data_IF_491691773704
#
_entry.id   IF_491691773704
#
_cell.length_a   1.000
_cell.length_b   1.000
_cell.length_c   1.000
_cell.angle_alpha   90.00
_cell.angle_beta   90.00
_cell.angle_gamma   90.00
#
_symmetry.space_group_name_H-M   'P 1'
#
loop_
_entity.id
_entity.type
_entity.pdbx_description
1 polymer ?
#
# COMPACT_ATOMS: atom_id res chain seq x y z
N UNK A 1 -1.63 17.85 -16.30
CA UNK A 1 -1.90 17.18 -15.64
C UNK A 1 -2.25 17.76 -14.14
N UNK A 2 -1.28 19.08 -14.03
CA UNK A 2 -2.09 19.82 -12.93
C UNK A 2 -3.31 20.31 -12.20
N UNK A 3 -4.39 20.58 -13.45
CA UNK A 3 -5.46 20.87 -12.76
C UNK A 3 -5.79 19.54 -12.77
N UNK A 4 -6.14 18.48 -13.37
CA UNK A 4 -6.75 17.25 -13.12
C UNK A 4 -6.38 16.48 -11.91
N UNK A 5 -4.72 16.75 -10.93
CA UNK A 5 -4.40 16.27 -10.25
C UNK A 5 -5.27 16.67 -9.13
N UNK A 6 -5.20 18.34 -9.08
CA UNK A 6 -5.65 19.31 -8.01
C UNK A 6 -7.14 18.63 -7.67
N UNK A 7 -8.07 18.15 -9.08
CA UNK A 7 -9.47 17.99 -8.41
C UNK A 7 -9.79 16.52 -8.09
N UNK A 8 -8.41 15.94 -8.20
CA UNK A 8 -8.66 14.12 -7.83
C UNK A 8 -8.48 14.17 -6.15
N UNK A 9 -8.30 15.34 -5.49
CA UNK A 9 -7.56 15.04 -4.25
C UNK A 9 -6.26 14.68 -3.88
N UNK A 10 -5.29 14.52 -4.53
CA UNK A 10 -3.77 14.22 -4.92
C UNK A 10 -2.95 15.06 -3.85
N UNK A 11 -2.62 14.62 -3.40
CA UNK A 11 -1.08 14.87 -2.67
C UNK A 11 0.28 15.09 -3.51
N UNK A 12 0.69 16.40 -4.36
CA UNK A 12 1.67 16.23 -4.50
C UNK A 12 2.81 15.75 -3.85
N UNK A 13 3.53 14.66 -4.32
CA UNK A 13 5.05 14.15 -3.88
C UNK A 13 6.09 14.61 -4.46
N UNK A 14 7.14 15.15 -3.94
CA UNK A 14 8.26 15.83 -4.60
C UNK A 14 9.52 15.45 -3.86
N UNK A 15 10.73 15.29 -4.63
CA UNK A 15 11.92 15.13 -4.15
C UNK A 15 12.57 16.15 -3.57
N UNK A 16 12.18 17.25 -3.55
CA UNK A 16 12.82 18.96 -3.53
C UNK A 16 12.51 18.63 -1.95
N UNK A 17 13.20 19.04 -0.77
CA UNK A 17 12.95 19.09 0.60
C UNK A 17 12.14 20.06 1.26
N UNK A 18 11.96 21.16 0.76
CA UNK A 18 10.94 22.16 0.83
C UNK A 18 9.41 22.12 0.62
N UNK A 19 9.41 21.58 -0.62
CA UNK A 19 8.36 20.63 -0.94
C UNK A 19 7.52 19.30 0.03
N UNK A 20 8.51 18.59 0.53
CA UNK A 20 8.19 17.47 1.01
C UNK A 20 8.12 17.81 2.13
N UNK A 21 8.73 18.59 3.24
CA UNK A 21 8.21 19.41 4.49
C UNK A 21 6.80 19.73 4.44
N UNK A 22 6.28 20.85 3.23
CA UNK A 22 4.53 20.70 3.26
C UNK A 22 3.62 20.17 2.96
N UNK A 23 3.94 18.79 2.48
CA UNK A 23 3.23 17.67 1.69
C UNK A 23 3.13 16.73 3.25
N UNK A 24 4.37 16.74 4.06
CA UNK A 24 4.60 16.17 5.55
C UNK A 24 3.19 16.82 6.61
N UNK A 25 3.58 17.79 6.62
CA UNK A 25 2.26 19.04 7.65
C UNK A 25 1.15 18.94 6.50
N UNK A 26 0.92 18.93 5.90
CA UNK A 26 -0.65 18.37 4.98
C UNK A 26 -0.89 17.10 5.49
N UNK A 27 -0.38 16.12 4.83
CA UNK A 27 -0.46 14.73 5.77
C UNK A 27 -1.47 14.70 7.03
N UNK A 28 -0.43 15.25 7.87
CA UNK A 28 -0.53 15.07 9.64
C UNK A 28 -2.14 15.99 10.10
N UNK A 29 -2.10 17.23 9.00
CA UNK A 29 -3.45 18.16 9.32
C UNK A 29 -4.56 17.22 8.33
N UNK A 30 -4.47 16.64 7.73
CA UNK A 30 -5.79 15.66 6.99
C UNK A 30 -5.79 14.70 8.07
N UNK A 31 -4.55 13.64 8.45
CA UNK A 31 -5.03 12.95 9.47
C UNK A 31 -5.75 13.37 10.90
N UNK A 32 -5.04 14.04 11.32
CA UNK A 32 -5.87 14.76 12.36
C UNK A 32 -7.39 15.17 12.19
N UNK A 33 -7.70 15.87 11.32
CA UNK A 33 -8.95 16.02 10.99
C UNK A 33 -9.75 14.97 10.60
N UNK A 34 -9.46 13.36 10.66
CA UNK A 34 -10.10 12.24 10.34
C UNK A 34 -9.84 11.61 8.75
N UNK A 35 -9.53 12.31 8.03
CA UNK A 35 -9.72 11.98 6.76
C UNK A 35 -8.87 10.83 6.59
N UNK A 36 -9.04 10.18 5.65
CA UNK A 36 -8.73 8.93 5.02
C UNK A 36 -7.87 9.19 4.31
N UNK A 37 -6.18 8.79 4.25
CA UNK A 37 -5.43 8.82 2.87
C UNK A 37 -4.91 7.43 2.24
N UNK A 38 -5.06 7.67 1.02
CA UNK A 38 -4.83 6.07 0.82
C UNK A 38 -3.20 6.09 0.23
N UNK A 39 -2.66 5.20 -0.08
CA UNK A 39 -1.13 4.96 -0.02
C UNK A 39 -1.03 3.56 -0.50
N UNK A 40 -0.25 3.47 -2.03
CA UNK A 40 0.15 2.87 -2.53
C UNK A 40 1.57 2.14 -1.76
N UNK A 41 1.86 1.32 -0.94
CA UNK A 41 3.22 1.00 0.01
C UNK A 41 4.07 0.90 -0.98
N UNK A 42 3.77 -0.13 -2.17
CA UNK A 42 4.76 -0.60 -3.12
C UNK A 42 5.44 0.59 -4.18
N UNK A 43 4.95 1.89 -4.10
CA UNK A 43 5.09 2.86 -4.91
C UNK A 43 5.31 2.67 -6.24
N UNK A 44 4.80 1.16 -7.06
CA UNK A 44 5.05 1.31 -8.28
C UNK A 44 4.34 0.01 -8.23
N UNK A 45 3.46 -0.37 -9.40
CA UNK A 45 3.17 -2.14 -9.64
C UNK A 45 2.94 -2.32 -11.29
N UNK A 46 3.56 -3.67 -11.98
CA UNK A 46 3.25 -3.97 -13.09
C UNK A 46 2.08 -4.30 -13.42
N UNK A 47 1.95 -4.08 -14.64
CA UNK A 47 0.56 -4.54 -15.37
C UNK A 47 -0.02 -5.49 -14.80
N UNK A 48 -0.89 -6.32 -14.43
CA UNK A 48 -1.48 -7.83 -14.40
C UNK A 48 -0.79 -8.26 -13.35
N UNK A 49 0.75 -7.95 -13.13
CA UNK A 49 1.47 -8.84 -12.43
C UNK A 49 1.39 -9.12 -10.96
N UNK A 50 1.29 -10.05 -10.40
CA UNK A 50 0.76 -11.42 -9.58
C UNK A 50 1.52 -10.66 -7.99
N UNK A 51 2.55 -10.87 -8.52
CA UNK A 51 3.95 -10.90 -7.76
C UNK A 51 4.19 -9.80 -7.16
N UNK A 52 4.25 -9.53 -5.71
CA UNK A 52 4.20 -8.06 -5.47
C UNK A 52 5.70 -7.26 -5.28
N UNK A 53 5.63 -5.94 -4.83
CA UNK A 53 6.94 -5.39 -4.54
C UNK A 53 6.73 -5.35 -3.10
N UNK A 54 8.43 -5.13 -2.45
CA UNK A 54 8.27 -4.52 -1.24
C UNK A 54 7.72 -3.54 -0.79
N UNK A 55 7.41 -3.54 0.17
CA UNK A 55 6.63 -2.41 0.75
C UNK A 55 7.65 -1.46 1.45
N UNK A 56 6.76 -0.01 1.35
CA UNK A 56 7.98 0.85 1.82
C UNK A 56 7.24 1.51 3.25
N UNK A 57 8.13 2.04 4.04
CA UNK A 57 7.59 2.42 5.53
C UNK A 57 6.94 3.67 5.44
N UNK A 58 7.09 4.50 4.49
CA UNK A 58 6.60 6.04 4.39
C UNK A 58 4.85 6.06 4.84
N UNK A 59 3.87 5.48 4.64
CA UNK A 59 2.94 5.05 4.99
C UNK A 59 2.40 5.03 6.28
N UNK A 60 3.41 3.53 7.08
CA UNK A 60 3.48 3.57 8.59
C UNK A 60 4.09 4.30 9.45
N UNK A 61 5.10 5.31 8.78
CA UNK A 61 5.60 6.70 9.42
C UNK A 61 4.96 7.39 9.73
N UNK A 62 3.48 7.54 8.65
CA UNK A 62 2.34 8.82 8.84
C UNK A 62 1.57 8.28 9.94
N UNK A 63 1.12 6.81 9.85
CA UNK A 63 0.12 6.46 10.71
C UNK A 63 0.94 6.45 12.50
N UNK A 64 2.56 5.59 12.28
CA UNK A 64 2.58 5.72 13.45
C UNK A 64 2.80 7.34 14.50
N UNK A 65 3.24 8.33 13.47
CA UNK A 65 3.67 9.46 13.76
C UNK A 65 2.10 9.81 14.25
N UNK A 66 1.21 10.12 13.87
CA UNK A 66 -0.34 10.94 13.92
C UNK A 66 -1.31 9.85 14.45
N UNK A 67 -0.92 8.43 15.35
CA UNK A 67 -1.30 7.47 16.13
C UNK A 67 -2.85 7.30 16.02
N UNK A 68 -2.46 6.78 14.70
CA UNK A 68 -3.69 6.64 13.32
C UNK A 68 -3.63 4.77 12.86
N UNK A 69 -4.57 4.09 12.96
CA UNK A 69 -4.34 2.60 12.27
C UNK A 69 -4.13 2.91 10.18
N UNK A 70 -3.76 1.88 9.88
CA UNK A 70 -3.76 1.22 8.89
C UNK A 70 -4.53 0.73 8.77
N UNK A 71 -5.30 1.00 7.70
CA UNK A 71 -6.48 -0.25 7.45
C UNK A 71 -5.59 -1.33 6.15
N UNK A 72 -5.52 -2.04 5.79
CA UNK A 72 -4.89 -2.99 4.61
C UNK A 72 -5.59 -3.19 3.66
N UNK A 73 -5.66 -2.65 2.42
CA UNK A 73 -6.42 -3.26 1.40
C UNK A 73 -5.30 -3.93 -0.01
N UNK A 74 -6.14 -5.34 -0.11
CA UNK A 74 -4.82 -6.30 -1.27
C UNK A 74 -5.85 -6.40 -2.37
N UNK A 75 -5.14 -6.63 -2.96
CA UNK A 75 -5.79 -6.90 -4.31
C UNK A 75 -5.54 -8.31 -5.24
N UNK A 76 -6.20 -9.11 -5.46
CA UNK A 76 -5.78 -10.54 -6.02
C UNK A 76 -6.59 -10.41 -7.56
N UNK A 77 -5.56 -11.16 -8.03
CA UNK A 77 -5.80 -10.91 -9.53
C UNK A 77 -5.96 -12.62 -10.41
N UNK A 78 -6.85 -12.84 -10.60
CA UNK A 78 -7.33 -14.31 -11.47
C UNK A 78 -7.72 -14.05 -13.40
N UNK A 79 -7.41 -15.35 -13.87
CA UNK A 79 -8.03 -14.37 -15.43
C UNK A 79 -9.01 -15.12 -15.34
N UNK A 80 -10.08 -14.46 -16.23
CA UNK A 80 -11.48 -14.96 -16.36
C UNK A 80 -11.53 -15.71 -17.38
N UNK A 81 -12.85 -16.38 -17.12
CA UNK A 81 -13.30 -16.79 -19.00
C UNK A 81 -13.28 -16.05 -20.35
N UNK A 82 -13.69 -14.94 -19.81
CA UNK A 82 -13.48 -13.91 -21.10
C UNK A 82 -12.42 -13.25 -21.34
N UNK A 83 -12.25 -13.16 -23.03
CA UNK A 83 -10.97 -12.45 -23.62
C UNK A 83 -11.48 -11.02 -24.22
N UNK A 84 -10.41 -9.91 -24.03
CA UNK A 84 -10.53 -9.03 -24.64
C UNK A 84 -10.49 -9.05 -26.08
N UNK A 85 -10.33 -7.75 -27.03
CA UNK A 85 -10.14 -8.01 -28.37
C UNK A 85 -9.50 -8.10 -29.20
N UNK A 86 -8.02 -8.30 -27.91
CA UNK A 86 -6.35 -8.62 -28.55
C UNK A 86 -6.41 -10.29 -28.28
N UNK A 87 -8.04 -10.82 -27.50
CA UNK A 87 -8.00 -12.12 -27.07
C UNK A 87 -6.92 -12.69 -25.90
N UNK A 88 -6.80 -11.59 -25.17
CA UNK A 88 -5.80 -11.54 -23.66
C UNK A 88 -7.05 -11.83 -22.71
N UNK A 89 -6.84 -12.75 -21.51
CA UNK A 89 -7.70 -13.57 -20.80
C UNK A 89 -7.81 -12.12 -20.06
N UNK A 90 -9.57 -11.48 -19.21
CA UNK A 90 -9.29 -10.42 -18.61
C UNK A 90 -8.87 -10.21 -17.38
N UNK A 91 -8.54 -9.86 -16.89
CA UNK A 91 -8.56 -9.85 -15.14
C UNK A 91 -9.58 -9.45 -14.50
N UNK A 92 -9.82 -10.80 -13.23
CA UNK A 92 -11.10 -10.80 -12.28
C UNK A 92 -10.04 -10.01 -11.37
N UNK A 93 -10.58 -8.84 -10.94
CA UNK A 93 -9.41 -8.13 -9.50
C UNK A 93 -10.63 -8.63 -8.00
N UNK A 94 -10.17 -8.86 -6.79
CA UNK A 94 -10.57 -9.20 -5.71
C UNK A 94 -9.58 -8.19 -4.50
N UNK A 95 -10.72 -7.44 -4.18
CA UNK A 95 -10.20 -6.33 -2.72
C UNK A 95 -10.54 -7.14 -1.57
N UNK A 96 -9.54 -7.46 -1.22
CA UNK A 96 -9.32 -7.74 0.37
C UNK A 96 -9.22 -6.97 1.26
N UNK A 97 -10.72 -6.41 2.43
CA UNK A 97 -10.37 -5.39 3.41
C UNK A 97 -9.35 -6.42 5.05
N UNK A 98 -8.69 -6.14 5.25
CA UNK A 98 -7.45 -7.03 6.20
C UNK A 98 -8.23 -5.92 7.80
N UNK A 99 -7.98 -6.49 8.67
CA UNK A 99 -8.61 -5.86 9.94
C UNK A 99 -7.40 -4.65 9.82
N UNK A 100 -8.24 -3.77 10.69
CA UNK A 100 -6.98 -2.90 10.88
C UNK A 100 -6.08 -2.57 12.39
N UNK A 101 -4.60 -2.00 11.62
CA UNK A 101 -3.46 -2.44 12.13
C UNK A 101 -3.35 -1.05 13.14
N UNK A 102 -3.18 -0.73 14.41
CA UNK A 102 -3.52 0.02 15.33
C UNK A 102 -2.16 0.49 16.12
N UNK A 103 -1.48 1.63 16.25
CA UNK A 103 -0.14 1.85 16.59
C UNK A 103 -0.21 1.22 18.03
N UNK A 104 0.93 0.26 18.60
CA UNK A 104 1.13 0.31 19.66
C UNK A 104 1.42 1.20 21.29
N UNK A 105 0.73 1.73 22.20
CA UNK A 105 0.78 2.64 23.12
C UNK A 105 2.00 2.61 23.71
N UNK A 106 2.65 1.20 23.80
CA UNK A 106 4.06 0.47 24.53
C UNK A 106 5.30 0.68 23.97
N UNK A 107 5.09 1.48 22.31
CA UNK A 107 6.46 1.17 21.57
C UNK A 107 6.94 2.76 21.02
N UNK A 108 8.17 2.55 21.26
CA UNK A 108 8.53 3.63 20.08
C UNK A 108 8.16 3.87 19.13
N UNK A 109 8.59 5.27 18.33
CA UNK A 109 7.92 5.39 16.91
C UNK A 109 8.52 4.72 15.74
N UNK A 110 9.52 4.68 15.60
CA UNK A 110 10.44 3.32 14.89
C UNK A 110 9.72 1.71 15.29
N UNK A 111 9.85 1.45 16.24
CA UNK A 111 9.10 0.34 16.60
C UNK A 111 8.06 0.15 16.35
N UNK A 112 6.95 1.03 16.22
CA UNK A 112 5.35 0.91 16.09
C UNK A 112 5.75 1.01 14.05
N UNK A 113 6.48 1.85 13.56
CA UNK A 113 6.70 1.10 12.07
C UNK A 113 6.95 -0.01 11.54
N UNK A 114 7.64 -0.33 12.66
CA UNK A 114 8.48 -1.96 12.10
C UNK A 114 7.07 -2.88 12.39
N UNK A 115 6.36 -2.69 13.72
CA UNK A 115 5.51 -3.74 14.45
C UNK A 115 4.14 -3.45 12.73
N UNK A 116 4.02 -2.51 12.57
CA UNK A 116 2.19 -2.25 11.63
C UNK A 116 3.04 -2.91 10.29
N UNK A 117 4.46 -2.49 9.84
CA UNK A 117 4.57 -3.18 8.71
C UNK A 117 4.74 -4.87 8.54
N UNK A 118 5.29 -5.17 10.12
CA UNK A 118 5.19 -6.73 9.99
C UNK A 118 3.83 -7.54 9.92
N UNK A 119 2.50 -6.87 10.49
CA UNK A 119 1.39 -7.12 10.67
C UNK A 119 0.70 -6.77 9.56
N UNK A 120 0.95 -5.88 8.51
CA UNK A 120 0.59 -5.89 7.24
C UNK A 120 1.03 -6.72 6.30
N UNK A 121 2.16 -7.18 6.30
CA UNK A 121 2.76 -8.65 5.80
C UNK A 121 2.06 -9.69 6.18
N UNK A 122 2.45 -10.01 7.30
CA UNK A 122 1.65 -11.26 7.91
C UNK A 122 0.10 -11.33 7.20
N UNK A 123 -0.59 -10.38 7.41
CA UNK A 123 -1.85 -10.23 6.52
C UNK A 123 -2.03 -10.32 5.11
N UNK A 124 -0.73 -9.82 4.42
CA UNK A 124 -0.88 -10.32 2.89
C UNK A 124 -0.52 -11.90 2.68
N UNK A 125 0.52 -12.09 3.41
CA UNK A 125 1.38 -13.72 3.30
C UNK A 125 -0.11 -14.49 3.07
N UNK A 126 -1.19 -14.26 4.16
CA UNK A 126 -2.09 -15.00 4.53
C UNK A 126 -3.10 -15.23 2.99
N UNK A 127 -3.46 -13.86 2.71
CA UNK A 127 -4.58 -13.53 2.03
C UNK A 127 -3.84 -13.83 0.73
N UNK A 128 -2.32 -14.01 0.49
CA UNK A 128 -2.11 -14.71 -0.65
C UNK A 128 -1.41 -15.81 -0.91
N UNK A 129 -1.07 -16.48 -0.48
CA UNK A 129 -0.64 -18.17 -0.06
C UNK A 129 -2.30 -18.92 -0.30
N UNK A 130 -3.48 -18.40 0.78
CA UNK A 130 -4.57 -18.61 0.75
C UNK A 130 -5.19 -19.00 -0.81
N UNK A 131 -4.86 -17.43 -1.97
CA UNK A 131 -5.95 -17.31 -2.81
C UNK A 131 -4.62 -18.08 -3.93
N UNK A 132 -3.57 -18.06 -3.98
CA UNK A 132 -2.53 -18.87 -5.27
C UNK A 132 -2.03 -19.86 -4.32
N UNK A 133 -2.08 -20.30 -4.03
CA UNK A 133 -1.68 -21.65 -3.12
C UNK A 133 -0.15 -21.67 -3.35
N UNK A 134 0.25 -20.74 -3.41
CA UNK A 134 1.74 -20.47 -3.43
C UNK A 134 2.14 -19.42 -2.61
N UNK A 135 3.62 -20.18 -1.95
CA UNK A 135 4.09 -18.89 -1.15
C UNK A 135 4.57 -17.46 -1.42
N UNK A 136 4.13 -16.65 -0.53
CA UNK A 136 4.90 -15.52 -0.77
C UNK A 136 5.81 -15.09 -1.17
N UNK A 137 6.87 -14.50 -2.43
CA UNK A 137 7.58 -14.06 -2.66
C UNK A 137 7.32 -12.32 -3.81
N UNK A 138 8.35 -11.79 -3.35
CA UNK A 138 8.64 -10.78 -3.52
C UNK A 138 9.39 -10.42 -4.93
N UNK A 139 9.01 -9.33 -6.16
CA UNK A 139 10.08 -9.44 -7.53
C UNK A 139 11.58 -9.11 -7.11
N UNK A 140 11.71 -8.56 -5.68
CA UNK A 140 13.50 -8.71 -5.89
C UNK A 140 13.99 -9.91 -5.45
N UNK A 141 13.43 -10.78 -4.82
CA UNK A 141 14.18 -11.93 -4.83
C UNK A 141 14.01 -12.56 -5.92
N UNK A 142 14.36 -12.82 -6.84
CA UNK A 142 14.49 -13.17 -8.28
C UNK A 142 16.11 -12.84 -8.69
N UNK A 143 16.69 -11.56 -7.88
CA UNK A 143 17.53 -11.20 -8.82
C UNK A 143 18.78 -11.59 -7.85
N UNK A 144 18.55 -12.59 -6.90
CA UNK A 144 19.45 -13.22 -5.94
C UNK A 144 19.88 -14.87 -6.22
N UNK A 145 18.97 -15.61 -7.28
CA UNK A 145 19.27 -16.70 -7.93
C UNK A 145 20.37 -16.67 -8.83
#
# INVERSE_FOLDING_TARGET
>A
YGFLMRNCNTLPLSSNKATMKKFIKAVDKLLQKGQLILIYPEQSMWWNYRKPKPIKKGGFTFAAKNNVPVLPCFITMEDSPYKDMEGLPVQKYTIHIAKPIYPDKSKSMPENVAYMMDEHTKAWKEIYETTYGIPLTYTCDEKKA
#
